data_IF_871428913360
#
_entry.id   IF_871428913360
#
_cell.length_a   1.000
_cell.length_b   1.000
_cell.length_c   1.000
_cell.angle_alpha   90.00
_cell.angle_beta   90.00
_cell.angle_gamma   90.00
#
_symmetry.space_group_name_H-M   'P 1'
#
loop_
_entity.id
_entity.type
_entity.pdbx_description
1 polymer ?
#
# COMPACT_ATOMS: atom_id res chain seq x y z
N UNK A 1 1.45 -3.53 -28.24
CA UNK A 1 1.65 -1.92 -27.90
C UNK A 1 2.68 -1.66 -26.36
N UNK A 2 2.97 -2.83 -25.84
CA UNK A 2 3.88 -2.75 -24.85
C UNK A 2 5.55 -2.81 -24.67
N UNK A 3 5.74 -3.64 -25.33
CA UNK A 3 7.47 -3.84 -26.37
C UNK A 3 7.80 -2.48 -26.19
N UNK A 4 7.11 -1.13 -27.86
CA UNK A 4 7.68 -0.20 -27.64
C UNK A 4 8.44 0.99 -26.63
N UNK A 5 7.52 1.11 -25.67
CA UNK A 5 7.18 1.83 -24.22
C UNK A 5 8.29 1.30 -23.63
N UNK A 6 9.57 -0.07 -23.52
CA UNK A 6 10.21 -0.91 -22.55
C UNK A 6 11.86 -0.34 -23.34
N UNK A 7 11.29 -0.69 -24.95
CA UNK A 7 12.43 -0.39 -25.96
C UNK A 7 12.94 1.11 -25.87
N UNK A 8 12.22 2.43 -25.69
CA UNK A 8 12.13 3.15 -25.43
C UNK A 8 12.91 3.79 -24.40
N UNK A 9 12.35 3.23 -22.99
CA UNK A 9 13.00 3.43 -22.02
C UNK A 9 14.68 3.03 -21.65
N UNK A 10 15.10 1.89 -22.65
CA UNK A 10 16.14 1.73 -22.66
C UNK A 10 17.36 2.66 -23.32
N UNK A 11 16.57 2.78 -24.83
CA UNK A 11 17.46 3.70 -25.92
C UNK A 11 17.52 5.24 -24.96
N UNK A 12 16.53 5.85 -24.15
CA UNK A 12 16.14 6.97 -23.49
C UNK A 12 17.36 7.29 -22.55
N UNK A 13 17.97 5.82 -21.61
CA UNK A 13 18.56 6.19 -20.21
C UNK A 13 20.43 5.88 -21.30
N UNK A 14 20.82 6.18 -22.63
CA UNK A 14 21.91 6.50 -23.06
C UNK A 14 22.26 7.65 -22.79
N UNK A 15 21.23 9.23 -23.05
CA UNK A 15 21.29 9.87 -23.13
C UNK A 15 21.04 11.01 -21.77
N UNK A 16 20.85 10.57 -20.91
CA UNK A 16 20.62 11.05 -19.52
C UNK A 16 21.54 11.64 -19.48
N UNK A 17 21.61 12.95 -18.38
CA UNK A 17 22.20 13.55 -18.01
C UNK A 17 23.32 12.97 -16.88
N UNK A 18 24.60 13.69 -16.04
CA UNK A 18 25.33 13.07 -15.81
C UNK A 18 24.01 13.01 -13.98
N UNK A 19 24.58 12.05 -13.81
CA UNK A 19 23.98 11.48 -12.11
C UNK A 19 23.53 12.08 -11.30
N UNK A 20 24.59 13.32 -11.33
CA UNK A 20 24.47 14.70 -10.41
C UNK A 20 23.30 15.36 -10.99
N UNK A 21 22.70 15.44 -12.26
CA UNK A 21 22.11 16.29 -12.50
C UNK A 21 20.27 15.56 -12.40
N UNK A 22 20.15 13.98 -12.78
CA UNK A 22 19.10 13.18 -12.78
C UNK A 22 19.37 13.65 -11.05
N UNK A 23 19.64 13.29 -10.14
CA UNK A 23 19.85 13.37 -8.26
C UNK A 23 18.86 14.86 -8.76
N UNK A 24 19.02 15.94 -9.28
CA UNK A 24 18.53 17.03 -9.17
C UNK A 24 17.52 16.88 -9.44
N UNK A 25 17.05 16.81 -10.16
CA UNK A 25 15.74 16.65 -10.74
C UNK A 25 14.38 15.38 -9.95
N UNK A 26 15.28 14.21 -9.20
CA UNK A 26 14.64 13.31 -8.61
C UNK A 26 14.32 14.75 -7.48
N UNK A 27 15.00 15.16 -6.66
CA UNK A 27 15.12 15.79 -5.12
C UNK A 27 14.62 17.34 -5.42
N UNK A 28 14.05 17.60 -6.69
CA UNK A 28 13.46 19.06 -6.60
C UNK A 28 11.69 18.92 -6.29
N UNK A 29 11.67 19.84 -5.08
CA UNK A 29 10.41 20.23 -4.45
C UNK A 29 9.46 21.42 -5.16
N UNK A 30 10.49 22.09 -5.85
CA UNK A 30 10.02 23.15 -5.94
C UNK A 30 9.77 23.42 -7.80
N UNK A 31 9.73 23.55 -8.21
CA UNK A 31 9.55 24.02 -9.83
C UNK A 31 9.15 24.99 -10.44
N UNK A 32 9.76 26.05 -10.65
CA UNK A 32 9.44 27.75 -11.20
C UNK A 32 9.42 27.61 -12.57
N UNK A 33 8.32 28.52 -12.96
CA UNK A 33 8.00 28.87 -14.36
C UNK A 33 8.86 29.91 -14.50
N UNK A 34 9.74 30.42 -15.89
CA UNK A 34 10.48 31.39 -16.32
C UNK A 34 10.11 32.10 -17.49
N UNK A 35 9.94 33.24 -17.37
CA UNK A 35 9.08 34.11 -18.56
C UNK A 35 9.95 33.68 -19.79
N UNK A 36 9.46 33.40 -21.22
CA UNK A 36 9.96 32.73 -22.01
C UNK A 36 10.15 33.16 -23.17
N UNK A 37 11.43 34.37 -24.14
CA UNK A 37 11.60 35.07 -25.16
C UNK A 37 11.25 34.19 -26.09
N UNK A 38 10.83 32.63 -26.61
CA UNK A 38 10.56 31.94 -27.35
C UNK A 38 9.23 30.80 -26.78
N UNK A 39 8.32 31.58 -27.33
CA UNK A 39 6.87 31.33 -26.61
C UNK A 39 6.25 30.23 -27.80
N UNK A 40 6.97 30.16 -29.18
CA UNK A 40 6.35 28.70 -29.92
C UNK A 40 7.41 27.62 -29.58
N UNK A 41 8.62 27.45 -29.22
CA UNK A 41 9.60 26.22 -29.15
C UNK A 41 9.41 25.90 -27.66
N UNK A 42 9.25 27.27 -27.01
CA UNK A 42 9.68 26.48 -25.33
C UNK A 42 8.36 27.45 -24.38
N UNK A 43 6.97 27.20 -24.71
CA UNK A 43 6.36 28.43 -24.06
C UNK A 43 5.95 27.70 -22.27
N UNK A 44 6.63 27.00 -22.09
CA UNK A 44 6.87 26.61 -21.05
C UNK A 44 8.53 26.46 -20.62
N UNK A 45 8.95 27.45 -20.22
CA UNK A 45 10.14 27.01 -19.56
C UNK A 45 10.63 27.22 -17.75
N UNK A 46 11.00 26.31 -17.13
CA UNK A 46 11.25 25.41 -16.06
C UNK A 46 12.46 25.54 -15.69
N UNK A 47 12.87 26.01 -13.95
CA UNK A 47 14.05 25.55 -13.49
C UNK A 47 13.48 25.20 -12.38
N UNK A 48 14.55 24.24 -11.58
CA UNK A 48 14.53 24.03 -10.11
C UNK A 48 15.04 24.98 -9.08
N UNK A 49 13.90 25.20 -8.54
CA UNK A 49 14.19 26.65 -7.42
C UNK A 49 14.57 26.26 -6.62
N UNK A 50 14.40 24.90 -5.68
CA UNK A 50 14.61 24.23 -4.45
C UNK A 50 15.07 22.77 -4.54
N UNK A 51 16.12 22.39 -3.87
CA UNK A 51 16.02 20.96 -3.60
C UNK A 51 15.89 20.46 -2.63
N UNK A 52 15.16 19.34 -1.62
CA UNK A 52 15.83 19.32 -0.38
C UNK A 52 16.87 18.72 0.63
N UNK A 53 16.87 19.17 1.67
CA UNK A 53 18.56 18.86 1.91
C UNK A 53 19.09 17.89 1.74
N UNK A 54 20.28 17.32 1.92
CA UNK A 54 20.99 16.04 1.32
C UNK A 54 20.51 14.86 2.17
N UNK A 55 21.09 13.95 1.48
CA UNK A 55 20.47 12.61 2.24
C UNK A 55 21.08 12.23 3.76
N UNK A 56 20.36 11.72 4.31
CA UNK A 56 20.53 10.82 5.18
C UNK A 56 21.85 9.80 5.55
N UNK A 57 22.73 9.71 6.27
CA UNK A 57 23.94 8.88 6.13
C UNK A 57 23.50 7.42 6.08
N UNK A 58 24.44 6.79 5.16
CA UNK A 58 23.52 5.35 4.43
C UNK A 58 23.12 4.43 5.57
N UNK A 59 23.82 4.45 6.56
CA UNK A 59 23.30 3.58 7.93
C UNK A 59 21.88 3.68 8.28
N UNK A 60 21.35 4.92 8.26
CA UNK A 60 19.77 5.08 8.16
C UNK A 60 18.64 4.55 6.91
N UNK A 61 19.29 4.25 6.38
CA UNK A 61 18.70 3.64 4.63
C UNK A 61 18.65 1.99 5.27
N UNK A 62 19.75 1.65 5.35
CA UNK A 62 19.84 0.39 5.71
C UNK A 62 19.13 -0.31 7.43
N UNK A 63 18.71 0.40 8.16
CA UNK A 63 18.29 0.97 9.33
C UNK A 63 16.38 0.16 8.89
N UNK A 64 16.15 1.40 8.36
CA UNK A 64 14.96 1.29 7.71
C UNK A 64 14.80 -0.02 6.83
N UNK A 65 15.22 -0.49 5.79
CA UNK A 65 15.61 -1.81 5.06
C UNK A 65 15.18 -2.68 6.18
N UNK A 66 15.98 -2.80 7.01
CA UNK A 66 15.80 -4.15 7.84
C UNK A 66 14.91 -3.87 9.16
N UNK A 67 13.89 -2.94 9.51
CA UNK A 67 12.96 -2.78 9.87
C UNK A 67 11.67 -2.77 9.48
N UNK A 68 11.96 -2.51 7.28
CA UNK A 68 10.82 -2.83 6.39
C UNK A 68 11.00 -4.05 6.42
N UNK A 69 11.72 -5.06 6.25
CA UNK A 69 12.28 -6.65 6.08
C UNK A 69 11.53 -7.51 7.35
N UNK A 70 12.18 -6.79 8.51
CA UNK A 70 11.71 -7.62 9.35
C UNK A 70 10.09 -7.67 9.66
N UNK A 71 9.47 -6.57 9.04
CA UNK A 71 7.65 -5.81 9.50
C UNK A 71 6.65 -6.94 8.55
N UNK A 72 7.53 -6.97 7.74
CA UNK A 72 7.81 -8.03 6.46
C UNK A 72 7.32 -9.52 6.67
N UNK A 73 8.47 -10.00 7.39
CA UNK A 73 8.95 -11.10 7.74
C UNK A 73 8.03 -11.46 9.18
N UNK A 74 7.77 -10.83 9.99
CA UNK A 74 7.02 -11.38 11.23
C UNK A 74 5.03 -11.06 11.02
N UNK A 75 4.74 -10.40 9.77
CA UNK A 75 3.48 -10.49 9.04
C UNK A 75 3.65 -11.63 8.22
N UNK A 76 4.03 -12.23 7.34
CA UNK A 76 4.27 -13.80 6.85
C UNK A 76 4.21 -14.76 7.80
N UNK A 77 5.05 -14.88 8.85
CA UNK A 77 5.53 -16.06 10.03
C UNK A 77 3.97 -16.04 10.62
N UNK A 78 3.10 -14.75 11.01
CA UNK A 78 2.16 -14.42 11.72
C UNK A 78 0.48 -14.97 10.73
N UNK A 79 0.64 -14.62 9.67
CA UNK A 79 -0.14 -15.22 8.49
C UNK A 79 0.04 -16.75 8.13
N UNK A 80 1.24 -17.15 8.41
CA UNK A 80 1.67 -18.53 8.07
C UNK A 80 1.14 -19.57 9.56
N UNK A 81 0.88 -18.96 10.46
CA UNK A 81 1.04 -19.92 11.60
C UNK A 81 -0.80 -19.40 11.61
N UNK A 82 -1.47 -18.42 11.59
CA UNK A 82 -2.74 -18.26 11.71
C UNK A 82 -3.73 -19.37 10.97
N UNK A 83 -2.75 -19.64 9.50
CA UNK A 83 -3.55 -20.77 8.58
C UNK A 83 -3.47 -21.94 9.13
N UNK A 84 -1.99 -22.40 9.09
CA UNK A 84 -1.30 -24.13 10.08
C UNK A 84 -2.17 -24.16 11.21
N UNK A 85 -2.23 -23.35 12.22
CA UNK A 85 -3.06 -23.71 13.77
C UNK A 85 -4.34 -23.60 13.45
N UNK A 86 -4.84 -23.90 12.26
CA UNK A 86 -6.87 -23.82 12.11
C UNK A 86 -7.36 -22.86 13.57
N UNK A 87 -6.91 -21.94 13.74
CA UNK A 87 -7.91 -20.82 14.56
C UNK A 87 -7.13 -21.15 16.30
N UNK A 88 -6.86 -21.56 16.67
CA UNK A 88 -5.97 -21.65 18.06
C UNK A 88 -5.59 -20.36 18.68
N UNK A 89 -6.20 -19.54 18.85
CA UNK A 89 -6.02 -18.56 19.19
C UNK A 89 -4.47 -17.88 20.64
N UNK A 90 -4.04 -18.72 21.05
CA UNK A 90 -2.88 -18.90 22.21
C UNK A 90 -2.19 -17.93 22.44
N UNK A 91 -1.77 -17.29 21.06
CA UNK A 91 -0.49 -16.17 21.06
C UNK A 91 -1.45 -14.61 20.44
N UNK A 92 -2.29 -14.58 20.61
CA UNK A 92 -3.24 -13.61 20.21
C UNK A 92 -2.75 -11.88 21.06
N UNK A 93 -2.01 -11.80 21.77
CA UNK A 93 -1.69 -10.44 22.39
C UNK A 93 -0.73 -9.98 22.17
N UNK A 94 0.61 -10.56 22.06
CA UNK A 94 1.51 -10.07 22.11
C UNK A 94 1.78 -9.96 19.97
N UNK A 95 1.32 -10.81 19.25
CA UNK A 95 1.01 -10.64 17.94
C UNK A 95 0.87 -8.86 17.33
N UNK A 96 0.08 -8.50 17.98
CA UNK A 96 -0.48 -7.03 18.01
C UNK A 96 0.67 -5.69 17.74
N UNK A 97 1.46 -6.02 18.35
CA UNK A 97 2.33 -4.92 18.65
C UNK A 97 3.87 -5.06 17.41
N UNK A 98 3.79 -6.60 16.70
CA UNK A 98 5.07 -6.39 15.75
C UNK A 98 4.21 -6.28 14.57
N UNK A 99 2.64 -5.98 14.08
CA UNK A 99 2.19 -5.91 13.15
C UNK A 99 2.74 -4.29 12.19
N UNK A 100 2.22 -4.56 11.16
CA UNK A 100 2.98 -3.11 10.69
C UNK A 100 1.73 -1.72 10.84
N UNK A 101 0.74 -1.97 11.12
CA UNK A 101 -0.90 -1.62 11.40
C UNK A 101 -0.95 -1.36 13.42
N UNK A 102 0.61 -2.13 13.87
CA UNK A 102 0.02 -1.92 15.40
C UNK A 102 0.64 -0.67 15.70
N UNK A 103 0.49 -0.52 17.65
CA UNK A 103 0.51 0.91 17.91
C UNK A 103 2.39 0.75 18.29
N UNK A 104 2.85 0.26 17.72
CA UNK A 104 4.73 0.49 18.17
C UNK A 104 5.20 0.53 16.89
N UNK A 105 4.47 -0.04 15.80
CA UNK A 105 5.68 -0.23 14.38
C UNK A 105 4.51 0.74 13.58
N UNK A 106 3.62 0.95 13.91
CA UNK A 106 2.80 2.11 13.18
C UNK A 106 3.60 3.72 13.36
N UNK A 107 3.73 4.01 14.44
CA UNK A 107 4.56 5.24 14.60
C UNK A 107 6.00 5.55 14.04
N UNK A 108 6.80 4.37 13.93
CA UNK A 108 7.87 4.39 13.58
C UNK A 108 7.70 4.43 11.71
N UNK A 109 6.50 3.73 11.49
CA UNK A 109 6.31 4.19 9.71
C UNK A 109 6.27 5.20 9.41
N UNK A 110 5.60 5.54 10.55
CA UNK A 110 5.01 7.59 9.91
C UNK A 110 6.02 8.43 9.89
N UNK A 111 6.94 7.83 10.76
CA UNK A 111 8.54 8.67 11.70
C UNK A 111 9.60 8.70 10.42
N UNK A 112 9.91 6.77 9.58
CA UNK A 112 10.01 6.87 7.74
C UNK A 112 10.02 7.84 6.77
N UNK A 113 7.98 7.43 6.92
CA UNK A 113 7.37 8.30 5.73
C UNK A 113 7.83 9.88 6.03
N UNK A 114 7.58 10.60 7.16
CA UNK A 114 7.41 11.79 7.46
C UNK A 114 8.94 12.12 7.03
N UNK A 115 10.46 11.52 7.08
CA UNK A 115 11.13 11.99 6.97
C UNK A 115 12.07 11.54 5.53
N UNK A 116 11.18 10.92 5.07
CA UNK A 116 11.16 9.88 3.75
C UNK A 116 11.81 10.25 2.62
N UNK A 117 11.92 11.90 2.42
CA UNK A 117 12.90 12.53 0.94
C UNK A 117 13.78 12.81 1.55
N UNK A 118 14.49 12.40 2.87
CA UNK A 118 15.87 12.08 2.68
C UNK A 118 16.77 10.51 3.26
N UNK A 119 16.08 9.74 2.62
CA UNK A 119 16.17 8.65 3.06
C UNK A 119 15.99 8.01 1.51
N UNK A 120 17.37 8.50 0.56
CA UNK A 120 17.46 8.16 -0.93
C UNK A 120 18.33 7.63 -1.25
N UNK A 121 19.51 7.02 -0.64
CA UNK A 121 20.93 6.62 -1.28
C UNK A 121 20.50 4.98 -0.88
N UNK A 122 20.59 4.15 -0.28
CA UNK A 122 20.77 2.81 -0.48
C UNK A 122 19.52 1.93 -0.66
N UNK A 123 18.09 2.98 0.56
CA UNK A 123 16.63 2.00 0.21
C UNK A 123 15.83 3.71 -0.52
N UNK A 124 15.76 3.79 -1.48
CA UNK A 124 15.04 4.69 -2.15
C UNK A 124 13.54 5.16 -2.42
N UNK A 125 13.43 5.27 -0.71
CA UNK A 125 11.82 5.26 -0.22
C UNK A 125 10.61 6.01 -1.28
N UNK A 126 11.18 7.07 -1.82
CA UNK A 126 10.06 7.03 -3.14
C UNK A 126 9.66 6.01 -4.04
N UNK A 127 10.26 5.01 -4.14
CA UNK A 127 10.12 3.51 -5.23
C UNK A 127 9.56 2.87 -4.01
N UNK A 128 9.74 2.36 -3.22
CA UNK A 128 9.31 1.27 -1.95
C UNK A 128 8.41 2.11 -1.13
N UNK A 129 8.39 3.30 -1.04
CA UNK A 129 7.39 3.68 -0.04
C UNK A 129 6.11 3.53 -0.58
N UNK A 130 5.30 3.04 -1.56
CA UNK A 130 4.10 2.50 -1.66
C UNK A 130 4.23 1.29 -1.56
N UNK A 131 4.90 0.52 -1.27
CA UNK A 131 5.06 -0.96 -1.37
C UNK A 131 4.99 -0.68 0.66
N UNK A 132 5.66 -0.22 1.06
CA UNK A 132 5.54 -0.24 2.55
C UNK A 132 3.53 0.64 2.62
N UNK A 133 3.17 1.13 2.21
CA UNK A 133 1.76 1.68 2.47
C UNK A 133 0.88 0.62 2.04
N UNK A 134 1.16 0.08 1.22
CA UNK A 134 0.24 -1.21 0.90
C UNK A 134 0.27 -2.56 2.20
N UNK A 135 1.93 -2.43 2.43
CA UNK A 135 1.77 -3.65 3.56
C UNK A 135 1.15 -3.38 4.78
N UNK A 136 1.01 -1.73 5.17
CA UNK A 136 0.66 -0.62 6.12
C UNK A 136 -1.27 -2.01 6.13
N UNK A 137 -1.52 -1.45 4.79
CA UNK A 137 -2.63 -0.86 4.42
C UNK A 137 -3.48 -3.22 4.54
N UNK A 138 -2.40 -3.48 3.99
CA UNK A 138 -2.87 -5.32 4.28
C UNK A 138 -2.96 -5.82 5.02
N UNK A 139 -1.59 -5.05 6.84
CA UNK A 139 -1.67 -5.74 7.87
C UNK A 139 -3.19 -5.34 8.61
N UNK A 140 -3.62 -4.44 8.39
CA UNK A 140 -4.39 -3.24 9.13
C UNK A 140 -6.02 -4.20 8.67
N UNK A 141 -6.45 -4.86 7.34
CA UNK A 141 -7.39 -5.11 7.00
C UNK A 141 -7.03 -6.84 6.91
N UNK A 142 -6.04 -7.28 7.56
CA UNK A 142 -5.60 -8.83 7.93
C UNK A 142 -6.18 -9.04 9.39
N UNK A 143 -5.59 -8.65 10.18
CA UNK A 143 -5.52 -8.47 11.65
C UNK A 143 -6.61 -7.88 12.16
N UNK A 144 -7.62 -8.75 12.96
CA UNK A 144 -8.64 -7.81 14.01
C UNK A 144 -8.22 -8.43 15.59
N UNK A 145 -7.89 -6.89 15.80
CA UNK A 145 -7.36 -6.87 17.11
C UNK A 145 -8.74 -7.89 18.15
N UNK A 146 -8.81 -8.69 18.44
CA UNK A 146 -9.61 -10.19 18.99
C UNK A 146 -9.74 -10.10 20.60
N UNK A 147 -10.34 -8.33 20.87
CA UNK A 147 -10.68 -8.01 22.12
C UNK A 147 -12.46 -8.70 21.80
N UNK A 148 -13.15 -9.94 23.17
CA UNK A 148 -14.06 -10.21 23.11
C UNK A 148 -14.48 -9.37 24.31
N UNK A 149 -15.24 -8.41 23.71
CA UNK A 149 -16.47 -7.21 24.85
C UNK A 149 -16.51 -5.94 23.83
N UNK A 150 -17.39 -5.21 24.25
CA UNK A 150 -18.22 -3.88 23.35
C UNK A 150 -16.63 -2.92 24.20
N UNK A 151 -15.13 -3.08 23.62
CA UNK A 151 -14.61 -2.83 23.97
C UNK A 151 -13.90 -0.96 23.69
N UNK A 152 -14.05 0.06 23.67
CA UNK A 152 -13.86 1.44 23.80
C UNK A 152 -12.70 1.09 23.27
N UNK A 153 -11.40 0.24 24.27
CA UNK A 153 -9.89 0.04 23.54
C UNK A 153 -9.44 -0.31 22.71
N UNK A 154 -10.92 -1.12 21.48
CA UNK A 154 -10.91 -1.40 20.55
C UNK A 154 -10.93 -0.36 19.30
N UNK A 155 -11.81 0.32 19.91
CA UNK A 155 -12.35 1.61 19.05
C UNK A 155 -11.72 2.27 18.92
N UNK A 156 -10.77 3.20 20.04
CA UNK A 156 -9.25 3.84 19.87
C UNK A 156 -7.82 3.16 19.02
N UNK A 157 -7.83 1.62 19.64
CA UNK A 157 -6.75 1.49 18.43
C UNK A 157 -7.42 1.24 16.88
N UNK A 158 -8.39 1.17 16.75
CA UNK A 158 -8.43 0.92 15.51
C UNK A 158 -8.50 2.51 14.86
N UNK A 159 -9.31 3.69 15.55
CA UNK A 159 -9.14 5.24 15.85
C UNK A 159 -7.83 5.69 15.12
N UNK A 160 -6.94 5.21 15.91
CA UNK A 160 -5.73 5.29 15.79
C UNK A 160 -4.71 4.23 14.87
N UNK A 161 -4.89 3.33 13.96
CA UNK A 161 -4.74 2.66 13.20
C UNK A 161 -5.14 3.41 11.90
N UNK A 162 -6.69 4.12 11.92
CA UNK A 162 -6.94 4.83 10.61
C UNK A 162 -6.04 6.44 10.55
N UNK A 163 -6.10 6.60 11.52
CA UNK A 163 -5.40 8.44 11.46
C UNK A 163 -3.80 8.23 11.16
N UNK A 164 -3.41 6.76 11.51
CA UNK A 164 -1.71 6.83 11.04
C UNK A 164 -1.87 6.45 9.68
N UNK A 165 -2.68 5.37 9.14
CA UNK A 165 -3.17 5.23 7.51
C UNK A 165 -3.29 6.33 6.72
N UNK A 166 -3.90 7.63 7.39
CA UNK A 166 -4.08 8.73 6.93
C UNK A 166 -2.62 9.46 7.02
N UNK A 167 -2.27 9.71 7.88
CA UNK A 167 -0.73 10.03 7.69
C UNK A 167 0.15 9.34 7.11
N UNK A 168 0.20 8.13 6.84
CA UNK A 168 0.62 7.51 5.79
C UNK A 168 0.82 7.73 4.77
N UNK A 169 -0.36 8.10 4.28
CA UNK A 169 -0.73 8.30 2.56
C UNK A 169 -0.21 10.15 2.73
N UNK A 170 -0.35 10.78 3.90
CA UNK A 170 -0.29 12.10 3.26
C UNK A 170 1.53 12.17 3.22
N UNK A 171 1.93 11.48 4.09
CA UNK A 171 3.90 11.35 4.57
C UNK A 171 4.22 10.90 3.26
N UNK A 172 3.69 9.98 2.55
CA UNK A 172 3.66 9.06 1.17
C UNK A 172 3.68 10.02 0.18
N UNK A 173 2.56 10.71 -0.19
CA UNK A 173 2.66 11.47 -1.21
C UNK A 173 3.73 13.09 -1.53
N UNK A 174 4.13 13.48 -0.34
CA UNK A 174 5.09 14.88 0.24
C UNK A 174 6.81 13.75 -0.66
N UNK A 175 6.86 12.44 -0.61
CA UNK A 175 7.70 11.91 -1.13
C UNK A 175 7.73 11.32 -2.63
N UNK A 176 6.70 11.24 -2.75
CA UNK A 176 6.30 10.41 -4.37
C UNK A 176 5.98 11.72 -5.03
N UNK A 177 5.74 12.51 -4.75
CA UNK A 177 5.17 13.67 -5.88
C UNK A 177 6.29 14.42 -6.86
N UNK A 178 7.14 15.02 -5.72
CA UNK A 178 8.18 15.86 -6.22
C UNK A 178 9.53 14.75 -7.31
N UNK A 179 9.32 13.31 -6.56
CA UNK A 179 10.03 12.30 -7.52
C UNK A 179 8.92 12.06 -9.03
N UNK A 180 8.06 11.75 -8.82
CA UNK A 180 7.11 11.64 -10.03
C UNK A 180 7.46 12.81 -11.19
N UNK A 181 7.32 13.95 -10.12
CA UNK A 181 7.19 15.15 -10.72
C UNK A 181 8.57 15.27 -11.87
N UNK A 182 9.99 15.03 -10.97
CA UNK A 182 11.07 15.35 -11.49
C UNK A 182 11.32 14.05 -12.78
N UNK A 183 10.98 13.15 -12.75
CA UNK A 183 10.67 12.19 -13.29
C UNK A 183 10.15 12.23 -14.63
N UNK A 184 8.79 12.82 -14.85
CA UNK A 184 7.91 13.69 -16.20
C UNK A 184 8.86 14.61 -16.37
N UNK A 185 9.22 15.25 -15.64
CA UNK A 185 10.00 16.50 -16.34
C UNK A 185 11.43 16.32 -16.92
N UNK A 186 12.12 15.40 -16.41
CA UNK A 186 13.44 14.68 -16.67
C UNK A 186 13.38 14.11 -18.36
N UNK A 187 12.35 13.31 -18.67
CA UNK A 187 11.90 12.20 -19.61
C UNK A 187 11.09 13.20 -20.37
N UNK A 188 10.04 13.93 -20.31
CA UNK A 188 9.13 14.60 -21.29
C UNK A 188 9.51 16.13 -21.55
N UNK A 189 10.98 16.66 -21.04
CA UNK A 189 10.92 17.79 -21.41
C UNK A 189 12.40 18.03 -22.21
N UNK A 190 13.19 18.81 -23.22
CA UNK A 190 14.24 19.28 -23.36
C UNK A 190 15.00 19.96 -23.20
N UNK A 191 16.34 19.78 -22.66
CA UNK A 191 17.15 20.65 -21.78
C UNK A 191 17.33 21.93 -22.89
N UNK A 192 17.16 23.14 -22.12
CA UNK A 192 17.28 24.64 -22.83
C UNK A 192 18.59 24.75 -22.67
N UNK A 193 20.14 24.38 -22.13
CA UNK A 193 21.09 24.19 -21.82
C UNK A 193 21.84 25.69 -20.98
N UNK A 194 20.76 26.51 -20.87
CA UNK A 194 20.83 28.13 -19.71
C UNK A 194 21.57 27.42 -18.23
N UNK A 195 20.68 26.46 -17.84
CA UNK A 195 21.35 26.14 -16.44
C UNK A 195 21.41 24.03 -16.49
N UNK A 196 21.74 23.98 -15.74
CA UNK A 196 21.66 22.28 -15.38
C UNK A 196 20.55 21.54 -15.11
N UNK A 197 19.50 22.79 -14.59
CA UNK A 197 17.71 22.26 -14.52
C UNK A 197 16.89 22.67 -15.59
N UNK A 198 17.54 23.47 -16.45
CA UNK A 198 16.43 24.77 -17.06
C UNK A 198 15.99 23.38 -18.22
N UNK A 199 15.04 23.54 -18.43
CA UNK A 199 13.97 22.10 -19.61
C UNK A 199 13.03 23.34 -19.87
N UNK A 200 12.94 22.79 -21.37
CA UNK A 200 11.34 23.46 -21.93
C UNK A 200 10.40 22.38 -22.17
N UNK A 201 9.55 23.10 -22.24
CA UNK A 201 7.84 21.79 -22.41
C UNK A 201 7.18 22.99 -23.17
N UNK A 202 6.12 21.90 -24.29
CA UNK A 202 5.40 22.08 -24.76
C UNK A 202 4.19 22.00 -23.81
N UNK A 203 3.88 21.69 -23.07
CA UNK A 203 2.65 21.38 -21.99
C UNK A 203 3.29 21.41 -20.31
N UNK A 204 2.22 22.37 -19.67
CA UNK A 204 2.34 22.89 -18.12
C UNK A 204 2.94 21.67 -17.81
N UNK A 205 3.94 21.27 -16.52
CA UNK A 205 4.48 20.53 -15.56
C UNK A 205 3.12 20.29 -14.93
N UNK A 206 2.87 19.32 -14.32
CA UNK A 206 2.14 19.07 -13.47
C UNK A 206 2.41 18.03 -12.36
N UNK A 207 1.97 19.00 -11.10
CA UNK A 207 2.40 17.78 -9.36
C UNK A 207 2.39 16.10 -9.70
N UNK A 208 2.98 15.67 -9.67
CA UNK A 208 2.79 14.14 -9.64
C UNK A 208 3.45 13.49 -11.13
N UNK A 209 3.58 14.31 -12.02
CA UNK A 209 4.09 13.86 -13.55
C UNK A 209 3.08 13.05 -13.81
N UNK A 210 2.69 12.88 -15.27
CA UNK A 210 1.64 12.63 -15.91
C UNK A 210 2.15 11.19 -16.29
N UNK A 211 3.13 10.38 -16.62
CA UNK A 211 3.95 9.22 -16.60
C UNK A 211 3.09 8.25 -15.88
N UNK A 212 3.32 8.80 -13.83
CA UNK A 212 2.86 7.94 -13.28
C UNK A 212 1.83 8.60 -12.62
N UNK A 213 0.31 7.81 -12.11
CA UNK A 213 -0.85 8.43 -11.75
C UNK A 213 -0.93 7.99 -10.47
N UNK A 214 0.44 7.92 -9.73
CA UNK A 214 -0.18 7.16 -8.36
C UNK A 214 -0.13 8.75 -7.24
N UNK A 215 -0.94 8.55 -6.35
CA UNK A 215 -0.94 8.86 -4.63
C UNK A 215 -1.23 8.44 -3.82
N UNK A 216 -0.42 8.48 -2.52
CA UNK A 216 -0.91 7.71 -1.43
C UNK A 216 -1.97 8.13 -1.26
N UNK A 217 -2.62 9.35 -0.78
CA UNK A 217 -4.24 9.17 -1.23
C UNK A 217 -4.95 9.16 -1.72
N UNK A 218 -5.53 7.70 -1.95
CA UNK A 218 -6.44 7.23 -3.21
C UNK A 218 -7.46 6.55 -2.78
N UNK A 219 -8.46 6.13 -4.11
CA UNK A 219 -9.53 5.28 -3.47
C UNK A 219 -9.21 4.01 -2.75
N UNK A 220 -8.16 3.08 -2.66
CA UNK A 220 -7.82 2.16 -2.32
C UNK A 220 -7.60 2.68 -0.72
N UNK A 221 -6.88 3.47 -0.67
CA UNK A 221 -7.10 4.20 1.01
C UNK A 221 -8.51 4.49 1.46
N UNK A 222 -8.72 5.20 0.97
CA UNK A 222 -10.43 5.57 1.09
C UNK A 222 -11.33 4.27 1.45
N UNK A 223 -11.65 3.27 0.96
CA UNK A 223 -12.12 1.91 0.87
C UNK A 223 -11.41 1.29 2.28
N UNK A 224 -10.30 1.00 2.45
CA UNK A 224 -9.37 0.43 3.58
C UNK A 224 -10.10 1.29 5.02
N UNK A 225 -9.77 2.81 4.72
CA UNK A 225 -10.33 3.19 6.07
C UNK A 225 -11.57 3.22 5.92
N UNK A 226 -12.83 3.12 5.46
CA UNK A 226 -13.87 2.51 5.37
C UNK A 226 -14.50 1.60 5.65
N UNK A 227 -13.69 0.17 5.71
CA UNK A 227 -14.02 -0.81 5.96
C UNK A 227 -13.25 -0.92 7.49
N UNK A 228 -12.21 -0.52 8.08
CA UNK A 228 -12.10 -0.42 9.29
C UNK A 228 -12.74 1.01 10.41
N UNK A 229 -13.67 1.84 9.51
CA UNK A 229 -14.59 2.48 10.35
C UNK A 229 -15.70 1.43 10.29
N UNK A 230 -15.91 0.78 9.83
CA UNK A 230 -17.10 -0.14 9.34
C UNK A 230 -17.04 -1.57 10.87
N UNK A 231 -15.59 -1.68 10.73
CA UNK A 231 -15.83 -2.60 11.89
C UNK A 231 -15.96 -1.88 12.96
N UNK A 232 -15.56 -0.59 13.60
CA UNK A 232 -15.72 -0.21 14.76
C UNK A 232 -17.60 -0.10 14.55
N UNK A 233 -18.30 0.16 13.89
CA UNK A 233 -19.77 0.19 14.20
C UNK A 233 -20.00 -0.83 14.15
N UNK A 234 -19.67 -1.72 13.40
CA UNK A 234 -20.53 -3.52 13.96
C UNK A 234 -20.40 -3.85 14.78
N UNK A 235 -19.05 -3.27 15.67
CA UNK A 235 -18.64 -3.83 17.09
C UNK A 235 -19.20 -2.95 18.36
N UNK A 236 -19.44 -1.65 17.65
CA UNK A 236 -20.14 -1.15 18.82
C UNK A 236 -21.89 -1.23 18.64
N UNK A 237 -22.54 -1.44 17.65
CA UNK A 237 -23.87 -1.22 18.00
C UNK A 237 -23.96 -2.44 18.08
N UNK A 238 -23.69 -4.00 18.04
CA UNK A 238 -23.41 -5.13 18.82
C UNK A 238 -24.91 -5.79 18.06
N UNK A 239 -25.26 -5.05 16.59
CA UNK A 239 -26.72 -5.55 15.80
C UNK A 239 -26.03 -6.33 14.70
N UNK A 240 -26.79 -7.50 14.79
CA UNK A 240 -26.71 -8.41 13.63
C UNK A 240 -27.79 -8.01 12.75
N UNK A 241 -27.08 -7.15 11.90
CA UNK A 241 -27.77 -6.93 10.14
C UNK A 241 -27.04 -7.85 9.55
N UNK A 242 -27.20 -8.66 8.83
CA UNK A 242 -26.75 -9.49 8.01
C UNK A 242 -26.01 -8.66 6.98
N UNK A 243 -26.88 -7.42 6.24
CA UNK A 243 -26.11 -6.37 5.27
C UNK A 243 -25.47 -5.74 5.54
N UNK A 244 -25.10 -5.61 7.10
CA UNK A 244 -23.99 -4.15 7.35
C UNK A 244 -22.61 -5.63 7.41
N UNK A 245 -22.87 -7.02 8.20
CA UNK A 245 -21.69 -7.76 7.93
C UNK A 245 -21.20 -8.41 6.32
N UNK A 246 -22.75 -8.03 5.27
CA UNK A 246 -22.34 -8.43 4.24
C UNK A 246 -21.43 -7.17 3.53
N UNK A 247 -21.35 -6.02 3.76
CA UNK A 247 -20.90 -4.65 3.38
C UNK A 247 -19.91 -4.57 3.89
N UNK A 248 -19.12 -5.31 4.96
CA UNK A 248 -17.91 -5.51 5.46
C UNK A 248 -17.10 -6.28 4.90
N UNK A 249 -17.65 -7.15 4.53
CA UNK A 249 -17.20 -8.19 3.83
C UNK A 249 -16.51 -7.91 2.49
N UNK A 250 -17.60 -7.30 1.70
CA UNK A 250 -17.89 -6.82 0.57
C UNK A 250 -16.35 -5.56 0.12
N UNK A 251 -16.44 -4.66 1.16
CA UNK A 251 -15.32 -3.77 1.49
C UNK A 251 -13.87 -4.17 1.48
N UNK A 252 -13.86 -4.92 2.67
CA UNK A 252 -12.19 -5.39 2.95
C UNK A 252 -11.97 -6.05 1.69
N UNK A 253 -12.67 -6.63 1.16
CA UNK A 253 -12.44 -7.80 -0.15
C UNK A 253 -12.18 -6.76 -1.63
N UNK A 254 -13.11 -5.78 -1.79
CA UNK A 254 -12.85 -4.96 -3.00
C UNK A 254 -11.28 -3.82 -2.45
N UNK A 255 -11.27 -3.56 -0.98
CA UNK A 255 -9.86 -2.86 -0.64
C UNK A 255 -8.43 -3.83 -1.08
N UNK A 256 -8.69 -5.38 -0.59
CA UNK A 256 -7.44 -6.21 -1.27
C UNK A 256 -7.23 -6.36 -2.73
N UNK A 257 -8.48 -6.21 -3.71
CA UNK A 257 -8.61 -6.46 -4.91
C UNK A 257 -8.16 -5.27 -5.77
N UNK A 258 -7.83 -3.69 -4.87
CA UNK A 258 -7.53 -2.45 -5.44
C UNK A 258 -5.75 -2.22 -5.03
N UNK A 259 -5.70 -3.06 -3.75
CA UNK A 259 -4.39 -3.11 -3.38
C UNK A 259 -3.34 -4.04 -4.49
N UNK A 260 -3.93 -4.73 -4.99
CA UNK A 260 -3.63 -5.71 -5.83
C UNK A 260 -3.42 -5.17 -6.93
N UNK A 261 -4.32 -4.56 -7.54
CA UNK A 261 -4.54 -3.26 -9.02
C UNK A 261 -3.06 -2.35 -8.88
N UNK A 262 -3.26 -1.77 -7.73
CA UNK A 262 -2.05 -0.90 -7.62
C UNK A 262 -0.44 -1.18 -7.48
N UNK A 263 -0.43 -2.42 -6.72
CA UNK A 263 0.80 -2.99 -6.77
C UNK A 263 1.04 -3.26 -8.48
N UNK A 264 0.26 -4.05 -9.53
CA UNK A 264 0.68 -4.61 -10.75
C UNK A 264 0.72 -2.96 -11.16
N UNK A 265 -0.01 -2.32 -11.26
CA UNK A 265 0.21 -1.00 -11.90
C UNK A 265 1.55 -0.72 -11.58
N UNK A 266 1.64 -0.47 -10.16
CA UNK A 266 3.41 0.23 -10.10
C UNK A 266 4.52 -0.61 -10.30
N UNK A 267 4.18 -2.02 -10.31
CA UNK A 267 5.10 -2.66 -10.96
C UNK A 267 5.57 -2.39 -12.85
N UNK A 268 4.52 -2.56 -13.45
CA UNK A 268 4.54 -2.38 -14.78
C UNK A 268 4.86 -0.85 -15.24
N UNK A 269 4.38 -0.01 -14.52
CA UNK A 269 4.75 1.39 -15.05
C UNK A 269 6.05 2.40 -14.35
N UNK A 270 7.05 1.39 -13.41
CA UNK A 270 8.14 1.94 -13.05
C UNK A 270 8.70 2.37 -13.96
N UNK A 271 9.50 3.91 -13.58
CA UNK A 271 10.60 4.29 -14.43
C UNK A 271 12.52 3.41 -14.34
N UNK A 272 11.78 2.82 -13.36
CA UNK A 272 13.27 2.01 -12.63
C UNK A 272 12.66 0.24 -12.09
N UNK A 273 13.21 -0.22 -12.93
CA UNK A 273 12.78 -2.02 -12.37
C UNK A 273 14.31 -2.33 -11.54
N UNK A 274 14.21 -1.86 -10.79
CA UNK A 274 14.73 -2.49 -9.79
C UNK A 274 14.54 -3.52 -9.08
N UNK A 275 15.30 -4.96 -8.83
CA UNK A 275 14.69 -6.01 -8.27
C UNK A 275 14.00 -5.80 -6.87
N UNK A 276 14.57 -5.21 -6.13
CA UNK A 276 14.27 -5.06 -4.51
C UNK A 276 12.61 -4.36 -4.84
N UNK A 277 12.51 -3.63 -5.81
CA UNK A 277 10.89 -3.00 -5.97
C UNK A 277 10.46 -4.11 -6.34
N UNK A 278 10.43 -4.79 -7.39
CA UNK A 278 9.37 -5.80 -7.61
C UNK A 278 9.75 -7.46 -6.67
N UNK A 279 10.67 -7.17 -5.62
CA UNK A 279 10.84 -7.98 -4.32
C UNK A 279 9.55 -7.61 -3.39
N UNK A 280 9.94 -5.69 -3.24
CA UNK A 280 8.91 -5.18 -1.82
C UNK A 280 7.43 -5.85 -2.52
N UNK A 281 6.93 -5.45 -4.10
CA UNK A 281 5.72 -5.05 -4.08
C UNK A 281 5.22 -6.73 -4.76
N UNK A 282 6.03 -7.65 -4.88
CA UNK A 282 6.11 -9.08 -4.74
C UNK A 282 6.00 -9.84 -3.64
N UNK A 283 6.40 -9.22 -2.09
CA UNK A 283 6.03 -9.32 -1.12
C UNK A 283 4.72 -9.24 -0.10
N UNK A 284 4.10 -8.32 -0.90
CA UNK A 284 2.89 -7.75 -0.42
C UNK A 284 1.84 -8.37 -1.10
N UNK A 285 2.45 -8.85 -2.70
CA UNK A 285 1.04 -9.69 -3.35
C UNK A 285 1.08 -10.88 -3.04
N UNK A 286 2.16 -11.65 -2.33
CA UNK A 286 1.99 -12.94 -1.44
C UNK A 286 1.31 -12.94 -0.33
N UNK A 287 1.62 -11.54 0.60
CA UNK A 287 0.19 -11.21 1.84
C UNK A 287 -1.28 -11.44 1.55
N UNK A 288 -1.28 -11.10 0.44
CA UNK A 288 -2.39 -10.92 -0.08
C UNK A 288 -3.29 -12.33 0.06
N UNK A 289 -2.52 -12.79 -1.23
CA UNK A 289 -2.87 -14.43 -1.51
C UNK A 289 -3.38 -15.15 -0.75
N UNK A 290 -2.16 -15.26 0.77
CA UNK A 290 -1.91 -15.84 1.90
C UNK A 290 -3.32 -15.51 2.65
N UNK A 291 -3.91 -14.23 2.33
CA UNK A 291 -5.11 -13.47 2.73
C UNK A 291 -6.06 -14.27 2.60
N UNK A 292 -6.49 -14.27 0.65
CA UNK A 292 -7.18 -15.04 0.21
C UNK A 292 -7.37 -16.43 0.47
N UNK A 293 -6.12 -17.20 0.45
CA UNK A 293 -6.18 -18.63 1.16
C UNK A 293 -7.08 -19.19 2.49
N UNK A 294 -6.76 -18.02 3.53
CA UNK A 294 -7.03 -17.67 4.23
C UNK A 294 -8.54 -18.06 4.55
N UNK A 295 -9.21 -16.87 3.90
CA UNK A 295 -10.55 -16.88 3.62
C UNK A 295 -11.45 -18.04 2.96
N UNK A 296 -11.00 -18.32 1.93
CA UNK A 296 -11.45 -19.24 0.98
C UNK A 296 -11.42 -20.93 2.29
N UNK A 297 -10.69 -21.20 2.57
CA UNK A 297 -10.54 -21.89 3.78
C UNK A 297 -11.44 -22.06 4.70
N UNK A 298 -11.51 -20.62 5.43
CA UNK A 298 -12.55 -20.59 6.54
C UNK A 298 -13.93 -20.97 5.70
N UNK A 299 -14.54 -20.42 5.04
CA UNK A 299 -15.48 -20.58 3.60
C UNK A 299 -15.78 -22.30 3.59
N UNK A 300 -14.92 -22.49 2.66
CA UNK A 300 -14.89 -24.14 2.34
C UNK A 300 -15.40 -24.94 4.00
N UNK A 301 -14.52 -24.98 5.70
CA UNK A 301 -14.61 -25.30 6.39
C UNK A 301 -16.04 -25.56 7.15
N UNK A 302 -16.75 -23.73 6.99
CA UNK A 302 -17.93 -23.78 7.30
C UNK A 302 -18.93 -23.81 6.17
N UNK A 303 -18.98 -24.24 5.16
CA UNK A 303 -19.71 -24.83 4.24
C UNK A 303 -20.07 -26.22 4.67
N UNK A 304 -18.71 -27.36 4.65
CA UNK A 304 -18.71 -28.60 4.94
C UNK A 304 -19.19 -28.99 6.42
N UNK A 305 -19.26 -27.74 7.20
CA UNK A 305 -19.67 -28.06 8.34
C UNK A 305 -21.18 -27.82 8.82
N UNK A 306 -22.02 -26.39 7.57
CA UNK A 306 -23.17 -27.27 7.32
C UNK A 306 -23.89 -28.05 6.87
N UNK A 307 -22.94 -28.32 5.61
CA UNK A 307 -23.14 -29.71 4.93
C UNK A 307 -23.36 -30.57 5.89
N UNK A 308 -22.93 -31.02 6.62
CA UNK A 308 -22.57 -32.17 7.79
C UNK A 308 -24.01 -32.23 8.68
N UNK A 309 -24.20 -30.56 9.20
CA UNK A 309 -25.59 -30.43 10.03
C UNK A 309 -27.00 -30.47 9.14
N UNK A 310 -26.73 -30.39 7.97
CA UNK A 310 -28.23 -30.21 7.34
C UNK A 310 -28.08 -32.14 6.68
N UNK A 311 -27.31 -33.03 6.81
CA UNK A 311 -27.06 -34.27 6.12
C UNK A 311 -27.32 -35.08 7.84
N UNK A 312 -27.03 -34.85 8.99
CA UNK A 312 -27.23 -35.33 10.42
C UNK A 312 -28.68 -34.72 10.46
N UNK A 313 -29.32 -33.42 10.48
CA UNK A 313 -30.36 -33.17 10.72
C UNK A 313 -31.91 -33.78 9.62
N UNK A 314 -31.40 -34.09 8.57
CA UNK A 314 -31.86 -35.02 7.59
C UNK A 314 -32.13 -36.18 8.28
N UNK A 315 -31.10 -36.90 8.62
CA UNK A 315 -31.14 -38.27 9.19
C UNK A 315 -32.02 -38.41 10.80
N UNK A 316 -31.53 -37.60 11.71
CA UNK A 316 -32.78 -37.44 12.42
C UNK A 316 -34.28 -37.13 11.97
N UNK A 317 -34.38 -36.27 11.44
CA UNK A 317 -35.83 -36.37 11.02
C UNK A 317 -36.48 -37.56 10.61
N UNK A 318 -35.89 -38.45 9.68
CA UNK A 318 -35.90 -39.91 9.27
C UNK A 318 -36.51 -40.58 10.04
N UNK A 319 -35.46 -40.55 10.98
CA UNK A 319 -35.34 -41.26 12.17
C UNK A 319 -37.04 -41.21 12.93
N UNK A 320 -37.10 -39.59 13.52
CA UNK A 320 -37.96 -39.90 14.12
C UNK A 320 -39.33 -39.32 13.41
N UNK A 321 -39.61 -39.84 12.08
CA UNK A 321 -40.89 -40.07 11.04
C UNK A 321 -41.21 -41.83 11.43
N UNK A 322 -40.44 -42.54 11.56
CA UNK A 322 -40.84 -43.97 11.81
C UNK A 322 -41.00 -44.65 13.06
N UNK A 323 -41.32 -43.18 14.03
CA UNK A 323 -41.89 -43.72 15.29
C UNK A 323 -43.22 -43.39 15.76
N UNK A 324 -43.58 -43.61 14.23
CA UNK A 324 -45.37 -43.59 14.58
C UNK A 324 -45.89 -44.78 14.69
N UNK A 325 -46.28 -45.55 15.84
CA UNK A 325 -47.37 -46.58 16.03
C UNK A 325 -48.67 -45.86 15.25
N UNK A 326 -48.46 -47.36 14.24
CA UNK A 326 -50.08 -47.14 13.43
C UNK A 326 -50.77 -48.22 14.67
N UNK A 327 -51.39 -47.28 15.42
CA UNK A 327 -52.69 -48.36 16.15
C UNK A 327 -53.50 -49.00 15.10
#
# INVERSE_FOLDING_TARGET
>A
MNSQLFRRNLEFRAEWPSEDVQAMFFKCVRWQVEDTVDPINCPYHYYCDSTYPGNHPPYVDVLVFLFTAALYLATLAIMVVDISRRGRTYLSKSKIYLQPSGPVSLPLILLVLAKGYRINTVFPLSCIGPAILQLLQVSALTFDSGGSGKDVRYAIFQASTISGILHASLYLDSIILPYYTGFDALVSSTFSGECASCVCRKEALVVGGRLIRYRGWSFTTFLVIGALCLRILCRVTGESKSRIMSVKSLLESLGLILITVDCVYLIRKSPEQSLMRIAAFGGVLVLICLQMIKKMSAQMIQWQSARVKLETGRICTLQLGLDSPRF
#
